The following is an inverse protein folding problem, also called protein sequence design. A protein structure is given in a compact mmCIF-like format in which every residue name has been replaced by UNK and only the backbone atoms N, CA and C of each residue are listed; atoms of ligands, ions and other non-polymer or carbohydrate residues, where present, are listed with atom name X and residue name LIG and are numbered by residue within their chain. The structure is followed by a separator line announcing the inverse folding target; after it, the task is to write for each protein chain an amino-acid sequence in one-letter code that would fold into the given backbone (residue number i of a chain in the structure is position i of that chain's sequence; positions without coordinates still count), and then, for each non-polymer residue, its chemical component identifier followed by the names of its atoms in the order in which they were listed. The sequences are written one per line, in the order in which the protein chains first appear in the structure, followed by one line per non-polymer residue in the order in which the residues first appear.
data_IF_122032799361
#
_entry.id   IF_122032799361
#
_cell.length_a   1.000
_cell.length_b   1.000
_cell.length_c   1.000
_cell.angle_alpha   90.00
_cell.angle_beta   90.00
_cell.angle_gamma   90.00
#
_symmetry.space_group_name_H-M   'P 1'
#
loop_
_entity.id
_entity.type
_entity.pdbx_description
1 polymer ?
#
# COMPACT_ATOMS: atom_id res chain seq x y z
N UNK A 1 -2.44 5.19 11.11
CA UNK A 1 -3.12 4.95 10.19
C UNK A 1 -2.93 4.66 9.05
N UNK A 2 -2.96 5.47 7.92
CA UNK A 2 -2.93 5.82 6.78
C UNK A 2 -1.59 5.80 6.42
N UNK A 3 -0.18 6.29 7.04
CA UNK A 3 0.47 6.21 7.10
C UNK A 3 1.44 4.78 6.63
N UNK A 4 0.84 3.67 7.90
CA UNK A 4 0.95 2.38 7.98
C UNK A 4 0.64 1.81 6.68
N UNK A 5 -0.62 2.06 5.98
CA UNK A 5 -1.63 1.63 4.58
C UNK A 5 -0.86 1.62 3.63
N UNK A 6 -0.25 3.17 3.63
CA UNK A 6 0.94 3.39 2.69
C UNK A 6 2.21 2.77 1.89
N UNK A 7 2.78 2.83 3.84
CA UNK A 7 4.19 1.87 4.06
C UNK A 7 3.85 0.38 3.75
N UNK A 8 3.12 -0.33 3.91
CA UNK A 8 2.94 -1.45 3.66
C UNK A 8 2.61 -2.04 2.32
N UNK A 9 1.44 -1.11 1.87
CA UNK A 9 1.32 -1.32 0.61
C UNK A 9 2.58 -0.88 -0.95
N UNK A 10 3.41 0.03 -0.28
CA UNK A 10 5.21 0.23 -1.17
C UNK A 10 5.64 -0.85 -0.96
N UNK A 11 5.82 -1.89 0.05
CA UNK A 11 6.82 -2.78 0.52
C UNK A 11 5.97 -3.81 -0.61
N UNK A 12 4.63 -3.92 -0.59
CA UNK A 12 3.94 -5.04 -1.43
C UNK A 12 3.90 -4.50 -3.13
N UNK A 13 4.66 -3.09 -2.87
CA UNK A 13 4.79 -2.47 -4.83
C UNK A 13 6.30 -3.30 -5.28
N UNK A 14 7.42 -3.09 -4.21
CA UNK A 14 8.54 -3.39 -4.33
C UNK A 14 8.68 -4.76 -4.10
N UNK A 15 8.19 -5.64 -3.38
CA UNK A 15 7.76 -6.94 -2.83
C UNK A 15 6.34 -7.22 -3.89
N UNK A 16 6.23 -7.43 -4.50
CA UNK A 16 4.74 -8.04 -5.09
C UNK A 16 4.65 -9.47 -4.33
N UNK A 17 3.29 -10.11 -4.20
CA UNK A 17 2.94 -11.17 -4.22
C UNK A 17 2.67 -12.05 -4.97
N UNK A 18 3.11 -13.66 -4.66
CA UNK A 18 2.81 -14.49 -6.24
C UNK A 18 1.48 -14.84 -6.48
N UNK A 19 0.91 -14.36 -7.80
CA UNK A 19 -0.21 -14.37 -7.47
C UNK A 19 -1.25 -13.11 -8.60
N UNK A 20 -0.56 -12.31 -9.12
CA UNK A 20 -1.16 -11.29 -10.00
C UNK A 20 -1.13 -9.82 -9.62
N UNK A 21 -1.98 -8.91 -10.23
CA UNK A 21 -2.08 -7.80 -9.23
C UNK A 21 -2.31 -7.48 -8.27
N UNK A 22 -1.74 -6.00 -7.00
CA UNK A 22 -1.86 -6.18 -5.49
C UNK A 22 -3.41 -5.37 -5.71
N UNK A 23 -4.36 -5.94 -4.63
CA UNK A 23 -5.37 -6.08 -4.00
C UNK A 23 -5.76 -5.32 -3.21
N UNK A 24 -6.26 -4.50 -2.66
CA UNK A 24 -7.08 -4.12 -1.42
C UNK A 24 -7.01 -4.65 -0.33
N UNK A 25 -7.03 -6.34 -0.71
CA UNK A 25 -7.54 -7.50 0.42
C UNK A 25 -5.89 -7.72 0.83
N UNK A 26 -5.01 -7.85 -0.01
CA UNK A 26 -3.95 -8.32 0.34
C UNK A 26 -3.18 -7.42 1.42
N UNK A 27 -3.21 -5.65 0.45
CA UNK A 27 -2.45 -4.99 1.69
C UNK A 27 -3.60 -5.06 3.16
N UNK A 28 -4.44 -5.21 2.88
CA UNK A 28 -5.18 -5.06 4.16
C UNK A 28 -4.30 -6.40 5.09
N UNK A 29 -4.47 -7.58 4.50
CA UNK A 29 -3.91 -8.45 4.94
C UNK A 29 -2.64 -8.47 6.12
N UNK A 30 -1.84 -8.01 4.95
CA UNK A 30 -0.58 -7.54 4.89
C UNK A 30 -0.06 -6.39 6.00
N UNK A 31 -1.34 -5.67 6.27
CA UNK A 31 -1.35 -4.57 7.11
C UNK A 31 -2.05 -4.90 8.22
N UNK A 32 -2.50 -6.36 8.37
CA UNK A 32 -2.63 -6.84 9.66
C UNK A 32 -4.63 -6.23 10.45
N UNK A 33 -5.03 -5.84 9.05
CA UNK A 33 -6.33 -4.97 9.22
C UNK A 33 -7.60 -5.63 8.12
N UNK A 34 -8.91 -5.41 8.31
CA UNK A 34 -9.82 -5.42 8.07
C UNK A 34 -9.77 -5.10 6.42
N UNK A 35 -10.38 -5.80 5.24
CA UNK A 35 -10.67 -4.70 4.06
C UNK A 35 -11.58 -3.91 4.13
N UNK A 36 -12.62 -3.95 5.08
CA UNK A 36 -13.40 -2.59 5.46
C UNK A 36 -13.24 -1.87 6.39
N UNK A 37 -12.07 -1.87 7.24
CA UNK A 37 -11.11 -0.61 7.98
C UNK A 37 -10.44 0.19 6.93
N UNK A 38 -9.92 -0.93 5.84
CA UNK A 38 -9.04 -0.20 4.60
C UNK A 38 -10.03 0.82 4.22
N UNK A 39 -11.20 0.04 3.65
CA UNK A 39 -11.74 1.32 2.73
C UNK A 39 -12.29 2.03 3.43
N UNK A 40 -12.65 2.50 4.78
CA UNK A 40 -12.61 3.83 5.75
C UNK A 40 -11.32 4.71 5.10
N UNK A 41 -10.32 4.13 4.51
CA UNK A 41 -9.49 5.04 4.35
C UNK A 41 -9.06 5.59 2.74
N UNK A 42 -9.10 4.29 2.06
CA UNK A 42 -9.11 4.41 0.56
C UNK A 42 -9.81 3.09 -0.15
N UNK A 43 -10.15 3.76 -1.08
CA UNK A 43 -11.16 3.54 -2.12
C UNK A 43 -11.05 2.44 -3.10
N UNK A 44 -9.42 2.67 -3.19
CA UNK A 44 -9.26 1.48 -4.66
C UNK A 44 -7.43 1.58 -4.27
N UNK A 45 -6.74 0.62 -5.12
CA UNK A 45 -5.30 0.28 -4.37
C UNK A 45 -4.69 1.56 -5.40
N UNK A 46 -5.25 2.56 -6.72
CA UNK A 46 -4.33 3.58 -6.89
C UNK A 46 -4.45 4.68 -6.18
N UNK A 47 -5.80 5.29 -5.17
CA UNK A 47 -5.56 5.85 -4.00
C UNK A 47 -4.51 5.72 -3.22
N UNK A 48 -4.63 4.40 -2.92
CA UNK A 48 -3.74 4.17 -2.21
C UNK A 48 -2.00 4.82 -2.37
N UNK A 49 -1.55 4.10 -3.69
CA UNK A 49 -0.34 4.70 -4.81
C UNK A 49 -0.37 6.23 -5.03
N UNK A 50 -1.46 6.90 -4.97
CA UNK A 50 -1.34 7.86 -5.11
C UNK A 50 -0.75 9.10 -4.04
N UNK A 51 -1.19 8.80 -2.57
CA UNK A 51 -0.75 9.07 -1.62
C UNK A 51 0.41 8.43 -0.87
N UNK A 52 1.18 7.65 -1.75
CA UNK A 52 2.70 7.33 -1.72
C UNK A 52 3.60 8.10 -1.93
N UNK A 53 4.15 9.24 -0.68
CA UNK A 53 5.13 10.37 -1.48
C UNK A 53 5.68 10.05 -2.27
N UNK A 54 6.15 10.55 -3.57
CA UNK A 54 7.30 10.23 -4.61
C UNK A 54 8.26 10.41 -4.08
N UNK A 55 9.42 9.01 -3.61
CA UNK A 55 10.59 8.52 -2.56
C UNK A 55 11.06 10.13 -3.21
N UNK A 56 11.41 10.79 -2.56
CA UNK A 56 12.77 11.59 -2.78
C UNK A 56 13.92 10.89 -3.13
N UNK A 57 13.97 11.06 -4.21
CA UNK A 57 15.19 10.66 -5.09
C UNK A 57 16.22 10.26 -4.16
N UNK A 58 16.77 9.42 -3.89
CA UNK A 58 17.71 8.77 -3.17
C UNK A 58 19.21 9.20 -3.76
N UNK A 59 19.66 10.71 -3.15
CA UNK A 59 20.18 11.77 -3.54
C UNK A 59 21.66 10.63 -2.88
N UNK A 60 22.57 9.84 -3.52
CA UNK A 60 23.70 9.18 -3.18
C UNK A 60 24.61 10.04 -1.70
N UNK A 61 24.81 9.17 -1.12
CA UNK A 61 25.89 9.59 -0.25
C UNK A 61 26.91 8.65 -0.53
#
# INVERSE_FOLDING_TARGET
MRTWITDTARDLLDHPPPGGPLTLDEIAACASITTHHLRAYYSSVEAIVADIPARPSQRGR
#
